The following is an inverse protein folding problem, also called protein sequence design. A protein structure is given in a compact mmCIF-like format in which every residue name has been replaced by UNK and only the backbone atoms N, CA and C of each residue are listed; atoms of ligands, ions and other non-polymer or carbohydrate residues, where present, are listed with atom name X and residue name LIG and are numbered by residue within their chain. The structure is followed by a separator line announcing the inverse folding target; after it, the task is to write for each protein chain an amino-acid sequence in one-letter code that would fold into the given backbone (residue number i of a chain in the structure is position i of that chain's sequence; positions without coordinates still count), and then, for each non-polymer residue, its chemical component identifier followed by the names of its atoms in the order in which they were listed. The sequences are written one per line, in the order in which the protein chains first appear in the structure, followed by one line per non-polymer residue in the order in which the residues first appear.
data_IF_059116142044
#
_entry.id   IF_059116142044
#
_cell.length_a   1.000
_cell.length_b   1.000
_cell.length_c   1.000
_cell.angle_alpha   90.00
_cell.angle_beta   90.00
_cell.angle_gamma   90.00
#
_symmetry.space_group_name_H-M   'P 1'
#
loop_
_entity.id
_entity.type
_entity.pdbx_description
1 polymer ?
#
# COMPACT_ATOMS: atom_id res chain seq x y z
N UNK A 1 23.59 31.13 32.48
CA UNK A 1 24.20 29.96 32.97
C UNK A 1 23.06 28.51 32.36
N UNK A 2 21.95 29.02 32.89
CA UNK A 2 20.84 27.87 32.84
C UNK A 2 20.41 27.86 30.95
N UNK A 3 20.26 28.40 30.71
CA UNK A 3 19.87 29.03 29.07
C UNK A 3 20.87 28.04 28.35
N UNK A 4 22.28 28.28 28.73
CA UNK A 4 23.50 27.70 27.84
C UNK A 4 22.92 26.21 28.19
N UNK A 5 23.34 25.95 29.40
CA UNK A 5 23.11 24.26 29.81
C UNK A 5 21.66 23.87 29.31
N UNK A 6 20.66 24.31 28.94
CA UNK A 6 19.78 24.15 27.99
C UNK A 6 19.89 23.68 26.34
N UNK A 7 20.51 24.40 25.56
CA UNK A 7 20.89 24.62 24.81
C UNK A 7 22.57 23.75 23.91
N UNK A 8 22.99 23.43 25.04
CA UNK A 8 23.67 22.34 25.10
C UNK A 8 23.07 21.13 24.66
N UNK A 9 22.45 20.87 25.76
CA UNK A 9 21.93 19.55 25.96
C UNK A 9 20.95 19.20 25.11
N UNK A 10 20.11 20.34 23.94
CA UNK A 10 19.42 20.42 23.28
C UNK A 10 19.89 19.96 21.63
N UNK A 11 21.34 20.60 21.75
CA UNK A 11 22.43 19.96 20.48
C UNK A 11 22.39 18.84 20.67
N UNK A 12 22.54 18.10 21.97
CA UNK A 12 23.62 17.16 21.93
C UNK A 12 22.12 15.86 21.78
N UNK A 13 20.85 16.37 22.54
CA UNK A 13 19.85 15.32 21.81
C UNK A 13 19.63 15.44 20.47
N UNK A 14 19.75 16.27 19.75
CA UNK A 14 19.37 16.60 18.22
C UNK A 14 20.38 15.56 17.22
N UNK A 15 21.73 15.70 18.06
CA UNK A 15 23.18 14.92 17.20
C UNK A 15 22.35 13.38 17.79
N UNK A 16 22.09 13.35 18.76
CA UNK A 16 21.75 11.82 19.01
C UNK A 16 20.69 11.39 18.46
N UNK A 17 19.89 12.19 17.60
CA UNK A 17 18.23 11.85 17.36
C UNK A 17 18.76 11.52 15.91
N UNK A 18 19.59 12.29 15.43
CA UNK A 18 19.91 12.19 13.89
C UNK A 18 21.16 11.33 13.27
N UNK A 19 21.91 11.00 14.91
CA UNK A 19 22.68 9.64 14.48
C UNK A 19 21.66 8.71 14.83
N UNK A 20 21.03 8.17 15.23
CA UNK A 20 19.72 7.43 15.38
C UNK A 20 18.46 7.84 14.35
N UNK A 21 18.97 8.04 13.25
CA UNK A 21 17.62 8.50 12.15
C UNK A 21 17.03 6.70 11.96
N UNK A 22 15.73 7.15 12.06
CA UNK A 22 14.79 5.70 11.80
C UNK A 22 14.28 5.89 10.83
N UNK A 23 13.94 4.64 10.20
CA UNK A 23 13.20 4.53 8.45
C UNK A 23 12.20 4.77 8.53
N UNK A 24 11.81 5.81 7.87
CA UNK A 24 10.19 6.76 7.76
C UNK A 24 9.16 6.00 7.25
N UNK A 25 8.06 4.92 7.62
CA UNK A 25 7.10 4.00 6.86
C UNK A 25 6.43 4.73 6.38
N UNK A 26 6.04 4.20 4.92
CA UNK A 26 5.12 5.24 4.45
C UNK A 26 3.85 4.08 4.24
N UNK A 27 3.54 3.21 4.12
CA UNK A 27 2.65 2.06 4.32
C UNK A 27 1.28 2.50 4.89
N UNK A 28 0.34 2.74 4.13
CA UNK A 28 -0.96 3.43 5.35
C UNK A 28 -1.53 1.78 5.75
N UNK A 29 -1.27 0.95 5.15
CA UNK A 29 -1.94 -0.36 5.79
C UNK A 29 -1.11 -0.62 7.31
N UNK A 30 0.21 -0.23 7.10
CA UNK A 30 1.22 -0.92 7.97
C UNK A 30 0.51 0.39 9.26
N UNK A 31 0.21 1.44 8.94
CA UNK A 31 -0.03 2.22 10.04
C UNK A 31 -1.29 1.98 11.09
N UNK A 32 -2.02 0.99 10.72
CA UNK A 32 -4.00 1.39 11.15
C UNK A 32 -3.75 -0.70 11.66
N UNK A 33 -3.03 -1.01 10.79
CA UNK A 33 -2.83 -2.72 10.99
C UNK A 33 -1.54 -3.04 12.07
N UNK A 34 -2.13 -3.39 13.39
CA UNK A 34 -1.46 -4.32 14.30
C UNK A 34 -1.25 -5.50 14.51
N UNK A 35 -0.38 -6.41 13.41
CA UNK A 35 -1.43 -7.93 13.69
C UNK A 35 -0.76 -8.28 15.14
N UNK A 36 -2.23 -8.83 15.56
CA UNK A 36 -2.35 -9.44 17.24
C UNK A 36 -2.19 -11.27 16.92
N UNK A 37 -2.29 -11.57 15.42
CA UNK A 37 -2.38 -12.82 15.57
C UNK A 37 -1.54 -12.93 13.74
N UNK A 38 -1.05 -14.53 13.88
CA UNK A 38 -0.29 -15.05 12.81
C UNK A 38 -1.04 -14.65 11.54
N UNK A 39 -2.26 -15.17 11.67
CA UNK A 39 -3.00 -14.94 10.92
C UNK A 39 -3.78 -13.58 10.07
N UNK A 40 -3.26 -12.72 10.88
CA UNK A 40 -3.96 -11.02 10.46
C UNK A 40 -2.10 -10.59 9.72
N UNK A 41 -1.31 -11.00 10.34
CA UNK A 41 0.29 -11.07 10.15
C UNK A 41 0.14 -11.35 8.28
N UNK A 42 -0.47 -12.66 7.87
CA UNK A 42 -0.58 -13.48 6.95
C UNK A 42 -1.34 -12.11 6.02
N UNK A 43 -2.55 -11.91 6.08
CA UNK A 43 -3.31 -10.78 5.42
C UNK A 43 -2.56 -9.65 5.33
N UNK A 44 -1.87 -8.96 6.10
CA UNK A 44 -0.83 -7.50 5.92
C UNK A 44 -0.12 -7.92 4.87
N UNK A 45 0.66 -9.35 4.72
CA UNK A 45 1.58 -9.70 4.19
C UNK A 45 0.66 -9.91 2.34
N UNK A 46 -0.24 -10.41 2.26
CA UNK A 46 -0.92 -10.74 1.09
C UNK A 46 -1.69 -9.21 0.51
N UNK A 47 -1.99 -8.31 1.36
CA UNK A 47 -2.33 -6.75 1.24
C UNK A 47 -1.21 -6.38 0.72
N UNK A 48 0.19 -6.67 1.45
CA UNK A 48 1.63 -5.57 0.74
C UNK A 48 1.77 -6.33 -0.81
N UNK A 49 1.68 -7.38 -0.92
CA UNK A 49 1.56 -8.01 -2.58
C UNK A 49 0.58 -7.35 -3.35
N UNK A 50 -0.21 -7.19 -3.04
CA UNK A 50 -1.49 -6.66 -3.65
C UNK A 50 -1.14 -5.35 -3.97
N UNK A 51 -0.97 -4.88 -3.07
CA UNK A 51 -0.43 -3.22 -3.37
C UNK A 51 0.87 -2.74 -4.34
N UNK A 52 1.64 -3.72 -4.68
CA UNK A 52 2.90 -3.54 -5.36
C UNK A 52 2.19 -3.88 -6.80
N UNK A 53 0.89 -4.58 -7.26
CA UNK A 53 0.64 -5.14 -8.24
C UNK A 53 0.49 -3.69 -9.42
N UNK A 54 0.86 -3.34 -10.67
CA UNK A 54 0.43 -2.74 -11.20
C UNK A 54 -0.91 -3.31 -12.94
N UNK A 55 -1.73 -3.38 -13.08
CA UNK A 55 -2.49 -4.21 -13.80
C UNK A 55 -2.19 -2.64 -15.21
N UNK A 56 -1.40 -3.02 -16.60
CA UNK A 56 -1.62 -2.39 -17.73
C UNK A 56 -1.65 -2.99 -18.91
N UNK A 57 -2.98 -1.92 -18.81
CA UNK A 57 -3.87 -2.51 -20.04
C UNK A 57 -3.50 -2.00 -21.56
N UNK A 58 -3.66 -2.66 -22.71
CA UNK A 58 -3.37 -2.51 -23.81
C UNK A 58 -4.78 -2.28 -24.58
N UNK A 59 -4.88 -1.52 -25.24
CA UNK A 59 -5.90 -1.00 -26.14
C UNK A 59 -5.97 -1.22 -27.91
N UNK A 60 -5.88 -2.17 -28.56
CA UNK A 60 -5.82 -1.87 -29.84
C UNK A 60 -6.99 -2.40 -30.85
N UNK A 61 -6.64 -1.97 -32.31
CA UNK A 61 -7.57 -1.86 -33.23
C UNK A 61 -7.84 -4.00 -33.63
N UNK A 62 -6.77 -4.33 -33.59
CA UNK A 62 -6.43 -5.44 -34.36
C UNK A 62 -5.45 -6.32 -32.90
N UNK A 63 -5.29 -7.77 -33.65
CA UNK A 63 -4.97 -8.48 -32.26
C UNK A 63 -3.30 -8.43 -32.80
N UNK A 64 -2.70 -8.16 -34.04
CA UNK A 64 -1.63 -7.89 -34.42
C UNK A 64 -0.69 -6.38 -33.72
N UNK A 65 -1.57 -5.74 -34.03
CA UNK A 65 -1.08 -4.71 -33.38
C UNK A 65 -1.11 -4.44 -31.84
N UNK A 66 -2.36 -5.19 -31.16
CA UNK A 66 -1.97 -5.69 -29.67
C UNK A 66 -0.68 -6.32 -29.19
N UNK A 67 -0.05 -7.50 -30.22
CA UNK A 67 1.00 -8.25 -29.71
C UNK A 67 2.25 -7.11 -30.01
N UNK A 68 2.40 -6.46 -31.11
CA UNK A 68 3.27 -5.40 -31.32
C UNK A 68 3.76 -4.55 -30.24
N UNK A 69 2.45 -3.87 -29.33
CA UNK A 69 2.61 -2.82 -28.61
C UNK A 69 3.21 -3.60 -27.18
N UNK A 70 2.59 -4.75 -27.07
CA UNK A 70 3.14 -5.73 -26.27
C UNK A 70 4.74 -6.12 -26.03
N UNK A 71 5.53 -6.54 -27.54
CA UNK A 71 6.39 -6.28 -27.68
C UNK A 71 7.30 -5.40 -27.40
N UNK A 72 6.74 -4.27 -27.62
CA UNK A 72 7.91 -3.23 -27.83
C UNK A 72 7.79 -2.36 -26.08
N UNK A 73 6.83 -3.10 -24.95
CA UNK A 73 6.61 -2.59 -23.88
C UNK A 73 7.96 -3.34 -23.04
N UNK A 74 8.58 -2.67 -21.73
CA UNK A 74 9.55 -3.45 -21.46
C UNK A 74 9.18 -4.97 -20.78
N UNK A 75 10.34 -5.42 -21.19
CA UNK A 75 10.24 -7.08 -20.89
C UNK A 75 10.17 -7.45 -19.30
N UNK A 76 8.98 -7.53 -19.00
CA UNK A 76 8.47 -8.18 -17.90
C UNK A 76 7.63 -9.81 -17.88
N UNK A 77 8.61 -10.31 -18.60
CA UNK A 77 8.29 -11.66 -19.06
C UNK A 77 8.60 -12.70 -17.81
N UNK A 78 7.69 -13.02 -17.12
CA UNK A 78 8.22 -14.31 -16.07
C UNK A 78 8.56 -15.13 -16.63
N UNK A 79 9.57 -16.03 -16.41
CA UNK A 79 10.26 -17.05 -16.88
C UNK A 79 10.25 -18.29 -16.56
N UNK A 80 9.35 -18.81 -17.26
CA UNK A 80 8.62 -20.42 -16.78
C UNK A 80 9.53 -21.34 -17.62
N UNK A 81 10.99 -21.27 -17.86
CA UNK A 81 11.72 -22.74 -18.62
C UNK A 81 11.94 -23.44 -17.67
N UNK A 82 12.41 -22.68 -16.42
CA UNK A 82 12.96 -23.14 -14.86
C UNK A 82 11.67 -24.59 -14.70
N UNK A 83 10.17 -23.85 -14.82
CA UNK A 83 8.52 -24.89 -14.73
C UNK A 83 8.43 -25.82 -15.29
N UNK A 84 8.59 -25.52 -16.60
CA UNK A 84 8.35 -26.25 -17.75
C UNK A 84 9.28 -27.35 -18.08
N UNK A 85 10.81 -27.32 -17.35
CA UNK A 85 11.68 -28.03 -17.65
C UNK A 85 11.37 -29.18 -16.73
N UNK A 86 10.46 -28.83 -15.28
CA UNK A 86 10.26 -30.15 -14.57
C UNK A 86 9.40 -30.79 -14.57
N UNK A 87 8.60 -30.08 -15.34
CA UNK A 87 7.02 -31.02 -16.13
C UNK A 87 7.62 -32.06 -16.91
N UNK A 88 8.84 -31.43 -17.62
CA UNK A 88 9.12 -32.15 -19.26
C UNK A 88 10.03 -33.49 -18.38
N UNK A 89 10.83 -33.56 -17.28
CA UNK A 89 11.70 -34.28 -17.12
C UNK A 89 10.68 -35.43 -16.18
N UNK A 90 9.82 -35.10 -15.51
CA UNK A 90 8.55 -35.74 -14.82
C UNK A 90 7.39 -35.59 -15.04
N UNK A 91 7.27 -36.14 -16.36
CA UNK A 91 5.48 -35.98 -16.94
C UNK A 91 4.93 -36.86 -16.05
N UNK A 92 4.89 -37.97 -15.56
CA UNK A 92 4.13 -38.71 -14.70
C UNK A 92 3.83 -38.54 -13.09
N UNK A 93 4.55 -37.55 -12.67
CA UNK A 93 4.02 -37.39 -11.65
C UNK A 93 3.38 -35.78 -11.82
N UNK A 94 2.97 -35.60 -12.44
CA UNK A 94 2.05 -34.09 -12.60
C UNK A 94 0.73 -34.50 -13.25
N UNK A 95 -0.56 -34.51 -13.30
CA UNK A 95 -1.60 -35.11 -13.63
C UNK A 95 -2.42 -34.14 -13.59
N UNK A 96 -3.12 -33.60 -14.36
CA UNK A 96 -4.41 -32.95 -13.98
C UNK A 96 -5.55 -33.51 -13.42
N UNK A 97 -6.75 -33.32 -12.63
CA UNK A 97 -7.79 -33.68 -11.83
C UNK A 97 -8.29 -34.83 -13.09
N UNK A 98 -8.78 -34.09 -13.86
CA UNK A 98 -9.95 -35.23 -15.55
C UNK A 98 -8.78 -36.36 -15.62
N UNK A 99 -7.67 -36.08 -15.58
CA UNK A 99 -6.84 -37.51 -16.69
C UNK A 99 -6.48 -38.59 -14.82
N UNK A 100 -6.49 -37.94 -13.73
CA UNK A 100 -6.21 -38.79 -12.57
C UNK A 100 -7.43 -39.20 -12.98
N UNK A 101 -8.82 -38.95 -12.52
CA UNK A 101 -10.05 -39.84 -12.68
C UNK A 101 -9.72 -40.45 -13.84
N UNK A 102 -9.77 -39.94 -14.94
CA UNK A 102 -9.95 -41.09 -16.19
C UNK A 102 -8.98 -42.70 -15.72
N UNK A 103 -7.71 -42.60 -15.42
CA UNK A 103 -6.85 -43.13 -15.04
C UNK A 103 -7.14 -44.46 -13.79
N UNK A 104 -7.83 -43.47 -12.30
CA UNK A 104 -8.58 -44.45 -11.25
C UNK A 104 -9.56 -45.26 -12.07
N UNK A 105 -10.59 -44.90 -13.02
CA UNK A 105 -11.48 -45.56 -13.96
C UNK A 105 -11.01 -46.59 -15.15
N UNK A 106 -9.69 -46.66 -14.86
CA UNK A 106 -9.35 -47.16 -15.90
C UNK A 106 -9.70 -47.41 -17.51
N UNK A 107 -10.26 -45.75 -17.92
CA UNK A 107 -10.49 -46.00 -18.71
C UNK A 107 -9.56 -45.40 -19.93
N UNK A 108 -8.98 -46.28 -20.36
CA UNK A 108 -7.79 -45.69 -21.15
C UNK A 108 -8.07 -45.39 -22.19
N UNK A 109 -9.20 -46.05 -23.40
CA UNK A 109 -9.13 -45.22 -24.53
C UNK A 109 -9.69 -43.60 -23.98
N UNK A 110 -10.45 -43.69 -23.09
CA UNK A 110 -10.53 -41.92 -23.42
C UNK A 110 -9.36 -41.10 -22.82
N UNK A 111 -7.81 -41.73 -22.38
CA UNK A 111 -6.74 -41.48 -22.10
C UNK A 111 -6.25 -40.80 -23.44
N UNK A 112 -6.24 -41.92 -24.54
CA UNK A 112 -5.83 -41.92 -25.43
C UNK A 112 -6.39 -40.84 -26.48
N UNK A 113 -7.56 -40.84 -26.36
CA UNK A 113 -8.45 -39.88 -27.53
C UNK A 113 -7.97 -38.45 -26.62
N UNK A 114 -7.72 -38.24 -25.44
CA UNK A 114 -7.67 -36.78 -24.92
C UNK A 114 -6.02 -36.42 -25.43
N UNK A 115 -5.09 -37.65 -25.52
CA UNK A 115 -3.67 -37.72 -25.98
C UNK A 115 -3.69 -37.41 -27.61
N UNK A 116 -4.24 -37.67 -27.85
CA UNK A 116 -4.55 -37.64 -29.88
C UNK A 116 -5.20 -36.47 -29.92
N UNK A 117 -6.00 -35.87 -29.14
CA UNK A 117 -6.67 -34.62 -29.44
C UNK A 117 -5.78 -33.56 -29.02
N UNK A 118 -5.09 -33.71 -28.05
CA UNK A 118 -3.33 -32.80 -27.91
C UNK A 118 -2.26 -32.77 -28.60
N UNK A 119 -2.46 -33.91 -29.28
CA UNK A 119 -1.27 -34.06 -30.66
C UNK A 119 -1.22 -33.56 -31.96
N UNK A 120 -2.80 -33.66 -32.20
CA UNK A 120 -2.87 -32.58 -33.60
C UNK A 120 -3.81 -31.11 -33.38
N UNK A 121 -3.24 -30.75 -31.94
CA UNK A 121 -3.48 -29.53 -31.29
C UNK A 121 -2.72 -28.24 -32.60
N UNK A 122 -3.82 -27.03 -33.28
CA UNK A 122 -2.63 -26.26 -33.72
C UNK A 122 -1.74 -25.49 -33.74
N UNK A 123 -1.36 -25.47 -32.26
CA UNK A 123 -0.81 -24.41 -31.65
C UNK A 123 0.65 -25.14 -31.08
N UNK A 124 0.22 -26.50 -31.26
CA UNK A 124 1.81 -27.68 -31.65
C UNK A 124 2.87 -27.26 -30.17
N UNK A 125 2.06 -26.76 -29.36
CA UNK A 125 3.09 -26.87 -28.09
C UNK A 125 3.04 -28.28 -27.03
N UNK A 126 4.13 -28.92 -27.13
CA UNK A 126 4.81 -29.78 -26.24
C UNK A 126 5.83 -29.47 -25.29
N UNK A 127 5.58 -29.89 -23.88
CA UNK A 127 5.79 -29.66 -23.32
C UNK A 127 6.99 -30.75 -22.65
N UNK A 128 6.92 -31.75 -23.35
CA UNK A 128 7.50 -33.18 -23.06
C UNK A 128 7.57 -33.83 -24.56
N UNK A 129 8.54 -34.11 -25.39
CA UNK A 129 8.10 -34.77 -26.43
C UNK A 129 7.63 -36.38 -26.47
N UNK A 130 6.57 -36.42 -27.74
CA UNK A 130 5.90 -37.40 -27.67
C UNK A 130 6.67 -38.83 -27.46
N UNK A 131 8.07 -38.90 -27.83
CA UNK A 131 8.72 -40.26 -27.18
C UNK A 131 9.49 -40.50 -25.64
N UNK A 132 8.64 -39.57 -25.14
CA UNK A 132 9.52 -39.26 -23.57
C UNK A 132 7.85 -39.29 -22.75
N UNK A 133 7.06 -38.64 -23.27
CA UNK A 133 5.83 -38.43 -22.61
C UNK A 133 4.83 -39.26 -24.00
N UNK A 134 4.20 -40.39 -24.18
CA UNK A 134 3.15 -40.45 -25.23
C UNK A 134 1.80 -40.03 -25.13
N UNK A 135 1.30 -39.85 -24.06
CA UNK A 135 0.23 -39.59 -23.32
C UNK A 135 0.28 -38.35 -23.30
N UNK A 136 1.42 -37.03 -23.88
CA UNK A 136 1.05 -35.81 -23.26
C UNK A 136 0.60 -35.44 -21.96
N UNK A 137 1.05 -36.43 -20.77
CA UNK A 137 0.50 -35.90 -19.53
C UNK A 137 1.02 -34.51 -18.92
N UNK A 138 2.52 -33.92 -19.50
CA UNK A 138 2.74 -33.11 -18.68
C UNK A 138 2.34 -31.73 -19.20
N UNK A 139 1.91 -32.34 -20.53
CA UNK A 139 1.03 -31.11 -21.65
C UNK A 139 -0.15 -30.67 -21.24
N UNK A 140 -0.92 -31.82 -20.83
CA UNK A 140 -2.74 -32.17 -20.28
C UNK A 140 -2.32 -31.04 -18.89
N UNK A 141 -1.08 -31.88 -18.28
CA UNK A 141 -1.07 -30.79 -16.87
C UNK A 141 -1.23 -29.24 -16.92
N UNK A 142 -0.17 -28.77 -17.58
CA UNK A 142 -0.17 -27.15 -17.93
C UNK A 142 -1.00 -26.93 -18.73
N UNK A 143 -1.61 -27.08 -19.70
CA UNK A 143 -3.11 -26.48 -20.48
C UNK A 143 -4.35 -26.60 -19.40
N UNK A 144 -4.49 -27.23 -18.81
CA UNK A 144 -5.49 -27.61 -17.50
C UNK A 144 -5.61 -26.47 -16.50
N UNK A 145 -4.05 -26.16 -16.22
CA UNK A 145 -3.81 -25.53 -15.32
C UNK A 145 -3.43 -23.72 -16.07
N UNK A 146 -3.69 -23.44 -17.53
CA UNK A 146 -3.19 -22.60 -18.55
C UNK A 146 -4.76 -21.44 -18.25
N UNK A 147 -5.91 -21.78 -17.99
CA UNK A 147 -6.91 -21.04 -17.20
C UNK A 147 -5.85 -19.91 -16.39
N UNK A 148 -5.45 -20.23 -15.41
CA UNK A 148 -4.75 -19.37 -14.48
C UNK A 148 -3.75 -18.39 -15.12
N UNK A 149 -3.18 -18.85 -16.22
CA UNK A 149 -1.86 -18.21 -16.96
C UNK A 149 -2.44 -17.45 -18.43
N UNK A 150 -3.82 -17.58 -18.84
CA UNK A 150 -4.40 -17.08 -19.66
C UNK A 150 -3.91 -15.64 -19.78
N UNK A 151 -3.57 -15.41 -21.52
CA UNK A 151 -3.73 -14.00 -21.15
C UNK A 151 -4.68 -13.62 -21.57
N UNK A 152 -5.12 -12.46 -20.79
CA UNK A 152 -6.37 -12.22 -20.81
C UNK A 152 -6.75 -10.92 -21.77
N UNK A 153 -6.99 -11.42 -23.02
CA UNK A 153 -6.92 -10.83 -24.39
C UNK A 153 -8.70 -10.20 -24.34
N UNK A 154 -9.38 -9.58 -24.68
CA UNK A 154 -10.44 -9.60 -24.91
C UNK A 154 -11.40 -8.70 -25.95
N UNK A 155 -11.94 -8.85 -26.66
CA UNK A 155 -12.53 -8.09 -27.52
C UNK A 155 -13.72 -7.06 -26.38
N UNK A 156 -14.39 -5.72 -26.77
CA UNK A 156 -15.27 -5.33 -26.44
C UNK A 156 -15.01 -3.61 -27.20
N UNK A 157 -16.29 -3.43 -27.64
CA UNK A 157 -16.52 -2.27 -28.39
C UNK A 157 -15.76 -2.26 -29.64
N UNK A 158 -15.90 -3.46 -30.47
CA UNK A 158 -15.12 -3.55 -31.77
C UNK A 158 -13.49 -2.98 -31.36
N UNK A 159 -13.10 -3.38 -30.32
CA UNK A 159 -11.43 -3.37 -30.46
C UNK A 159 -10.73 -4.30 -29.37
N UNK A 160 -9.41 -4.45 -29.71
CA UNK A 160 -8.88 -5.72 -28.41
C UNK A 160 -8.42 -4.86 -27.16
N UNK A 161 -8.48 -5.91 -26.14
CA UNK A 161 -7.99 -5.02 -24.57
C UNK A 161 -7.10 -6.63 -24.42
N UNK A 162 -5.93 -6.12 -23.97
CA UNK A 162 -5.00 -7.17 -23.13
C UNK A 162 -4.70 -6.29 -21.70
N UNK A 163 -4.44 -7.44 -20.74
CA UNK A 163 -3.89 -6.80 -19.28
C UNK A 163 -2.82 -7.31 -18.88
N UNK A 164 -1.63 -6.85 -18.37
CA UNK A 164 -0.07 -7.52 -17.76
C UNK A 164 -0.19 -7.18 -16.85
N UNK A 165 0.20 -8.01 -15.80
CA UNK A 165 -0.06 -7.51 -14.25
C UNK A 165 1.51 -7.80 -14.17
N UNK A 166 1.89 -6.51 -13.75
CA UNK A 166 3.28 -6.04 -12.97
C UNK A 166 3.27 -6.11 -11.90
N UNK A 167 4.51 -6.42 -11.02
CA UNK A 167 4.64 -6.24 -9.78
C UNK A 167 6.08 -5.17 -9.98
N UNK A 168 5.80 -3.77 -9.28
CA UNK A 168 6.74 -3.02 -8.78
C UNK A 168 7.16 -3.01 -7.72
N UNK A 169 8.10 -2.67 -7.11
CA UNK A 169 9.04 -2.42 -5.81
C UNK A 169 9.54 -1.19 -5.34
N UNK A 170 10.10 -0.80 -6.50
CA UNK A 170 9.96 0.88 -6.25
C UNK A 170 9.64 2.03 -7.33
N UNK A 171 9.27 2.93 -7.16
CA UNK A 171 8.81 3.96 -7.87
C UNK A 171 9.73 4.11 -9.11
N UNK A 172 10.82 4.01 -8.82
CA UNK A 172 11.77 4.29 -10.62
C UNK A 172 11.47 3.77 -11.39
N UNK A 173 10.87 2.19 -11.10
CA UNK A 173 10.30 1.42 -12.43
C UNK A 173 8.88 1.88 -12.42
N UNK A 174 8.31 2.13 -11.36
CA UNK A 174 6.55 2.83 -12.29
C UNK A 174 6.93 3.85 -13.20
N UNK A 175 7.50 4.65 -12.60
CA UNK A 175 7.66 6.10 -13.69
C UNK A 175 8.47 5.51 -14.95
N UNK A 176 9.09 4.34 -14.88
CA UNK A 176 9.57 3.78 -16.44
C UNK A 176 8.83 3.40 -16.70
N UNK A 177 7.36 2.49 -16.07
CA UNK A 177 5.97 2.12 -16.90
C UNK A 177 5.28 2.93 -17.35
N UNK A 178 5.15 4.30 -16.50
CA UNK A 178 4.47 5.38 -16.74
C UNK A 178 4.78 6.18 -17.93
N UNK A 179 6.19 6.03 -18.51
CA UNK A 179 6.59 6.90 -19.23
C UNK A 179 6.44 6.28 -20.50
N UNK A 180 6.51 4.49 -20.11
CA UNK A 180 6.74 3.66 -21.61
C UNK A 180 5.40 3.86 -22.14
N UNK A 181 4.06 3.77 -21.24
CA UNK A 181 2.56 3.97 -21.95
C UNK A 181 2.64 5.48 -21.69
N UNK A 182 3.43 6.16 -22.06
CA UNK A 182 2.96 7.50 -22.45
C UNK A 182 2.95 8.05 -23.74
N UNK A 183 1.54 8.38 -24.71
CA UNK A 183 1.54 8.96 -25.78
C UNK A 183 0.67 7.39 -26.80
N UNK A 184 0.94 6.62 -25.49
CA UNK A 184 0.15 5.09 -26.69
C UNK A 184 -1.27 4.90 -26.28
N UNK A 185 -2.28 3.71 -26.65
CA UNK A 185 -2.84 2.97 -26.02
C UNK A 185 -3.13 2.41 -24.79
N UNK A 186 -2.41 2.70 -23.69
CA UNK A 186 -2.22 2.15 -23.01
C UNK A 186 -2.81 2.61 -21.31
N UNK A 187 -3.30 2.30 -20.52
CA UNK A 187 -4.07 2.31 -19.51
C UNK A 187 -3.50 1.64 -18.18
N UNK A 188 -2.91 2.45 -17.15
CA UNK A 188 -2.07 1.66 -15.82
C UNK A 188 -3.38 2.01 -15.41
N UNK A 189 -3.65 0.55 -14.22
CA UNK A 189 -4.56 1.28 -12.81
C UNK A 189 -3.84 -0.02 -12.00
N UNK A 190 -4.27 0.11 -10.56
CA UNK A 190 -3.87 -0.52 -9.29
C UNK A 190 -3.26 0.43 -8.32
N UNK A 191 -2.87 -0.05 -6.96
CA UNK A 191 -2.78 0.68 -5.89
C UNK A 191 -1.19 0.95 -6.27
N UNK A 192 -0.17 0.71 -6.77
CA UNK A 192 0.74 2.10 -6.76
C UNK A 192 0.78 3.12 -7.79
N UNK A 193 -0.14 2.50 -8.85
CA UNK A 193 -0.72 3.90 -9.86
C UNK A 193 -1.32 5.21 -8.84
N UNK A 194 -2.20 4.55 -7.92
CA UNK A 194 -2.80 5.52 -7.10
C UNK A 194 -1.76 6.42 -5.89
N UNK A 195 -1.12 5.59 -5.63
CA UNK A 195 -0.25 6.08 -4.51
C UNK A 195 0.64 7.13 -5.22
N UNK A 196 1.08 6.90 -6.36
CA UNK A 196 2.05 7.53 -7.03
C UNK A 196 1.28 9.30 -7.02
N UNK A 197 0.10 9.01 -7.85
CA UNK A 197 -0.48 10.38 -8.06
C UNK A 197 -0.82 10.93 -7.15
N UNK A 198 -1.22 10.36 -5.75
CA UNK A 198 -1.73 10.73 -4.53
C UNK A 198 -0.58 11.42 -4.23
N UNK A 199 0.16 10.80 -4.29
CA UNK A 199 1.77 11.12 -3.53
C UNK A 199 2.09 12.50 -4.15
N UNK A 200 2.20 12.37 -5.68
CA UNK A 200 2.70 13.82 -6.39
C UNK A 200 1.44 14.80 -6.01
N UNK A 201 0.14 14.68 -6.06
CA UNK A 201 -0.51 15.64 -6.04
C UNK A 201 -0.68 16.21 -4.16
N UNK A 202 -0.41 15.58 -3.33
CA UNK A 202 -0.17 15.64 -1.72
C UNK A 202 1.17 16.81 -1.90
N UNK A 203 2.29 16.45 -2.29
CA UNK A 203 3.59 17.24 -2.49
C UNK A 203 3.13 18.76 -2.67
N UNK A 204 2.63 18.86 -4.11
CA UNK A 204 2.12 20.17 -4.37
C UNK A 204 1.13 20.78 -3.48
N UNK A 205 0.33 20.21 -3.02
CA UNK A 205 -0.49 20.87 -1.71
C UNK A 205 -0.12 21.00 -0.56
N UNK A 206 1.09 20.36 -0.13
CA UNK A 206 2.01 20.76 0.95
C UNK A 206 2.91 22.10 0.70
N UNK A 207 3.52 21.84 -0.05
CA UNK A 207 4.11 22.91 -0.91
C UNK A 207 3.76 24.51 -0.52
N UNK A 208 2.29 24.36 -1.39
CA UNK A 208 1.25 25.53 -1.58
C UNK A 208 1.09 25.72 -0.09
N UNK A 209 0.27 24.37 0.96
CA UNK A 209 -0.37 24.98 2.46
C UNK A 209 1.14 25.81 3.01
N UNK A 210 2.37 25.07 3.03
CA UNK A 210 3.62 25.51 3.78
C UNK A 210 4.14 26.83 2.98
N UNK A 211 4.05 26.98 1.86
CA UNK A 211 4.36 28.77 1.80
C UNK A 211 3.22 29.42 2.07
N UNK A 212 1.62 29.11 1.91
CA UNK A 212 0.40 30.61 2.43
C UNK A 212 0.70 30.28 3.29
N UNK A 213 0.97 29.22 4.54
CA UNK A 213 1.03 29.37 5.67
C UNK A 213 2.09 30.28 6.36
N UNK A 214 3.00 30.40 5.66
CA UNK A 214 4.40 30.91 6.06
C UNK A 214 4.48 32.70 5.72
N UNK A 215 3.70 32.57 4.73
CA UNK A 215 3.27 34.01 4.22
C UNK A 215 2.17 34.90 5.17
N UNK A 216 1.22 34.06 5.47
CA UNK A 216 0.28 34.33 6.54
C UNK A 216 0.86 34.81 7.75
N UNK A 217 1.79 33.93 8.64
CA UNK A 217 2.23 33.96 9.51
C UNK A 217 3.48 35.15 10.07
N UNK A 218 4.19 35.43 8.61
CA UNK A 218 4.75 36.83 7.96
C UNK A 218 4.07 38.17 8.41
N UNK A 219 2.79 37.63 7.80
CA UNK A 219 1.79 39.09 7.74
C UNK A 219 1.20 38.98 8.97
N UNK A 220 0.80 38.50 9.40
CA UNK A 220 0.39 38.28 10.99
C UNK A 220 1.38 38.81 12.06
N UNK A 221 2.43 38.25 11.83
CA UNK A 221 3.70 39.04 12.92
C UNK A 221 4.15 40.69 12.47
N UNK A 222 4.18 40.76 11.24
CA UNK A 222 4.46 41.86 10.54
C UNK A 222 3.04 43.19 10.85
N UNK A 223 1.93 42.74 10.83
CA UNK A 223 0.72 43.93 11.25
C UNK A 223 0.80 43.84 12.69
N UNK A 224 0.81 42.53 13.17
CA UNK A 224 0.44 42.33 14.78
C UNK A 224 1.76 43.41 15.55
N UNK A 225 3.04 43.18 15.17
CA UNK A 225 4.30 43.55 16.15
C UNK A 225 4.95 44.62 15.42
N UNK A 226 4.55 45.26 14.18
CA UNK A 226 4.95 45.99 13.40
C UNK A 226 6.86 45.36 13.15
N UNK A 227 6.37 44.33 12.92
CA UNK A 227 8.67 43.75 13.32
C UNK A 227 8.42 42.32 12.22
N UNK A 228 9.46 42.15 11.42
CA UNK A 228 9.38 40.91 10.84
C UNK A 228 10.49 39.89 12.37
N UNK A 229 11.07 41.06 13.06
CA UNK A 229 12.06 40.15 14.31
C UNK A 229 11.52 39.37 15.05
N UNK A 230 10.09 39.31 14.88
CA UNK A 230 9.14 38.42 16.06
C UNK A 230 9.33 36.79 15.31
N UNK A 231 9.24 36.80 14.00
CA UNK A 231 8.94 35.26 12.71
C UNK A 231 10.27 34.49 13.19
N UNK A 232 11.26 34.90 13.59
CA UNK A 232 12.37 34.52 13.65
C UNK A 232 12.74 33.44 15.38
N UNK A 233 12.24 34.27 16.33
CA UNK A 233 12.21 33.74 17.60
C UNK A 233 11.23 32.13 17.47
N UNK A 234 9.91 32.79 16.69
CA UNK A 234 8.91 31.97 16.56
C UNK A 234 9.24 30.77 15.45
N UNK A 235 9.57 30.86 14.93
CA UNK A 235 10.09 29.55 13.76
C UNK A 235 11.41 29.04 14.53
N UNK A 236 12.21 29.25 15.50
CA UNK A 236 13.11 28.81 15.90
C UNK A 236 11.99 27.25 17.20
N UNK A 237 11.40 28.71 17.82
CA UNK A 237 10.11 27.58 18.90
C UNK A 237 9.54 26.54 18.39
N UNK A 238 9.22 26.49 16.88
CA UNK A 238 8.48 24.91 15.86
C UNK A 238 9.36 24.43 15.73
N UNK A 239 10.63 24.93 15.62
CA UNK A 239 11.62 24.18 15.18
C UNK A 239 12.11 22.96 16.12
N UNK A 240 12.64 23.85 17.32
CA UNK A 240 12.71 23.08 18.68
C UNK A 240 11.27 22.22 18.88
N UNK A 241 10.85 22.61 18.82
CA UNK A 241 9.51 21.49 19.39
C UNK A 241 9.62 20.64 18.66
N UNK A 242 9.50 20.55 17.16
CA UNK A 242 9.57 19.74 16.56
C UNK A 242 10.84 18.41 16.70
N UNK A 243 11.93 18.89 17.04
CA UNK A 243 13.09 18.46 17.12
C UNK A 243 12.86 17.32 18.20
N UNK A 244 12.55 18.22 19.16
CA UNK A 244 12.33 17.37 20.37
C UNK A 244 11.43 16.53 20.71
N UNK A 245 10.26 16.77 19.70
CA UNK A 245 8.97 15.46 19.59
C UNK A 245 10.07 14.24 18.90
N UNK A 246 10.13 15.06 17.70
CA UNK A 246 10.57 13.64 16.92
C UNK A 246 12.04 12.97 17.93
N UNK A 247 13.40 13.79 18.41
CA UNK A 247 13.54 12.94 19.47
C UNK A 247 13.06 11.79 20.26
N UNK A 248 12.39 12.22 20.91
CA UNK A 248 11.32 11.35 21.83
C UNK A 248 11.01 10.01 21.31
N UNK A 249 10.59 10.52 19.96
CA UNK A 249 9.73 9.40 19.31
C UNK A 249 10.75 8.06 18.79
N UNK A 250 12.28 9.04 18.07
CA UNK A 250 12.68 8.09 17.47
C UNK A 250 13.85 7.18 18.85
N UNK A 251 13.62 7.96 20.26
CA UNK A 251 14.23 7.19 21.30
C UNK A 251 13.67 5.92 21.44
N UNK A 252 11.98 6.06 21.60
CA UNK A 252 10.90 4.80 21.61
C UNK A 252 10.02 3.98 20.61
N UNK A 253 10.45 4.61 19.25
CA UNK A 253 9.99 3.85 18.17
C UNK A 253 11.08 3.74 17.60
N UNK A 254 11.20 1.59 17.16
CA UNK A 254 12.09 1.57 16.30
C UNK A 254 11.94 2.11 14.73
N UNK A 255 10.78 2.48 13.85
CA UNK A 255 10.56 3.21 12.77
C UNK A 255 9.36 4.10 13.20
N UNK A 256 9.21 5.38 12.15
CA UNK A 256 8.55 6.43 12.21
C UNK A 256 7.63 6.35 11.25
N UNK A 257 6.24 6.55 10.88
CA UNK A 257 5.34 6.62 9.93
C UNK A 257 5.27 7.68 9.65
N UNK A 258 5.33 8.20 8.40
CA UNK A 258 4.59 9.49 8.11
C UNK A 258 3.53 10.31 8.47
N UNK A 259 2.09 9.39 8.59
CA UNK A 259 1.16 10.06 9.28
C UNK A 259 1.79 10.45 10.93
N UNK A 260 2.26 9.98 11.66
CA UNK A 260 3.29 10.81 12.80
C UNK A 260 3.23 12.41 12.18
N UNK A 261 4.07 12.72 10.98
CA UNK A 261 4.55 13.73 11.09
C UNK A 261 3.43 14.57 10.73
N UNK A 262 2.47 14.49 9.77
CA UNK A 262 1.70 14.84 9.06
C UNK A 262 0.69 15.59 10.11
N UNK A 263 -0.22 14.63 11.19
CA UNK A 263 -0.64 14.99 12.40
C UNK A 263 -0.02 15.86 13.61
N UNK A 264 1.22 15.41 13.29
CA UNK A 264 2.38 16.32 14.24
C UNK A 264 2.56 17.96 13.92
N UNK A 265 2.13 18.69 12.69
CA UNK A 265 1.98 19.99 12.16
C UNK A 265 0.96 20.35 13.12
N UNK A 266 -0.07 20.35 13.40
CA UNK A 266 -0.80 20.56 14.74
C UNK A 266 0.46 21.31 16.05
N UNK A 267 1.54 21.01 16.36
CA UNK A 267 2.52 21.21 17.01
C UNK A 267 2.61 22.96 16.53
N UNK A 268 2.62 23.73 15.50
CA UNK A 268 3.16 24.44 15.00
C UNK A 268 2.06 25.34 15.13
N UNK A 269 0.65 25.01 15.73
CA UNK A 269 -0.32 26.31 15.84
C UNK A 269 -0.14 26.24 17.03
N UNK A 270 0.32 25.45 18.05
CA UNK A 270 0.27 25.36 19.38
C UNK A 270 1.67 26.15 19.76
N UNK A 271 2.46 26.00 19.09
CA UNK A 271 3.52 26.59 19.27
C UNK A 271 3.79 28.04 19.13
N UNK A 272 3.18 28.65 18.17
CA UNK A 272 2.65 29.94 17.71
C UNK A 272 2.21 30.51 18.88
N UNK A 273 0.72 29.93 19.49
CA UNK A 273 0.67 30.53 20.19
C UNK A 273 1.00 31.09 21.25
N UNK A 274 1.80 30.06 21.86
CA UNK A 274 2.73 30.05 23.51
C UNK A 274 3.75 31.23 22.94
N UNK A 275 4.46 30.71 21.90
CA UNK A 275 5.74 32.41 21.14
C UNK A 275 5.03 33.69 21.21
N UNK A 276 3.57 33.41 20.78
CA UNK A 276 3.21 35.31 20.72
C UNK A 276 2.36 35.62 21.88
N UNK A 277 1.93 35.01 22.48
CA UNK A 277 1.67 35.69 23.99
C UNK A 277 2.41 35.65 25.09
N UNK A 278 3.72 34.72 24.77
CA UNK A 278 4.98 35.18 25.66
C UNK A 278 5.53 36.94 25.06
N UNK A 279 5.50 37.05 23.90
CA UNK A 279 6.22 38.59 23.41
C UNK A 279 4.73 39.54 23.65
N UNK A 280 3.52 39.40 23.84
CA UNK A 280 2.50 40.34 24.24
C UNK A 280 2.74 40.47 25.92
N UNK A 281 2.63 39.43 26.52
CA UNK A 281 2.34 39.26 28.22
C UNK A 281 3.49 39.66 28.74
N UNK A 282 4.92 39.64 28.28
CA UNK A 282 6.45 39.23 28.66
C UNK A 282 6.42 38.14 29.59
N UNK A 283 7.03 38.43 30.59
CA UNK A 283 7.83 37.34 31.70
C UNK A 283 7.09 37.33 32.57
N UNK A 284 5.61 37.63 32.99
CA UNK A 284 5.08 37.72 34.19
C UNK A 284 4.80 35.89 34.69
N UNK A 285 4.99 35.96 36.12
CA UNK A 285 4.53 35.06 36.82
C UNK A 285 3.20 34.13 36.60
N UNK A 286 2.52 35.11 36.40
CA UNK A 286 1.04 34.26 36.06
C UNK A 286 0.53 33.53 34.68
N UNK A 287 1.49 34.32 33.34
CA UNK A 287 1.51 33.83 32.30
C UNK A 287 2.45 32.67 32.57
N UNK A 288 3.40 32.37 33.15
CA UNK A 288 4.05 31.16 33.26
C UNK A 288 3.11 29.99 33.68
N UNK A 289 2.14 30.35 34.99
CA UNK A 289 1.67 29.67 35.07
C UNK A 289 0.51 28.53 34.40
N UNK A 290 0.20 29.81 33.50
CA UNK A 290 -1.17 29.44 32.50
C UNK A 290 -0.73 29.06 31.37
N UNK A 291 0.56 29.20 30.84
CA UNK A 291 1.40 29.08 29.95
C UNK A 291 1.70 26.96 30.31
N UNK A 292 2.68 27.01 31.55
CA UNK A 292 2.62 25.47 32.18
C UNK A 292 1.18 24.46 32.13
N UNK A 293 -0.02 25.20 32.87
CA UNK A 293 -1.35 24.26 32.82
C UNK A 293 -1.57 24.18 31.54
N UNK A 294 -1.65 24.94 30.39
CA UNK A 294 -2.04 24.65 29.05
C UNK A 294 -1.22 23.84 28.42
N UNK A 295 0.11 23.92 28.67
CA UNK A 295 0.80 22.83 28.56
C UNK A 295 0.54 21.16 29.15
N UNK A 296 0.26 21.08 30.03
CA UNK A 296 0.56 19.99 31.12
C UNK A 296 -1.03 19.27 30.44
N UNK A 297 -2.23 19.66 30.46
CA UNK A 297 -3.83 19.68 30.15
C UNK A 297 -3.50 19.25 28.40
N UNK A 298 -2.96 19.66 27.52
CA UNK A 298 -2.96 19.24 25.91
C UNK A 298 -1.54 18.07 25.84
N UNK A 299 -0.55 18.46 26.35
CA UNK A 299 -0.02 17.01 26.64
C UNK A 299 -0.43 15.56 27.43
N UNK A 300 -1.05 16.02 28.35
CA UNK A 300 -2.33 14.49 29.06
C UNK A 300 -3.19 14.04 27.54
N UNK A 301 -3.77 15.26 27.44
CA UNK A 301 -4.76 14.58 26.14
C UNK A 301 -3.72 13.73 24.78
N UNK A 302 -2.88 14.04 24.53
CA UNK A 302 -2.08 13.20 24.10
C UNK A 302 -1.66 12.19 24.15
N UNK A 303 -1.11 12.43 25.78
CA UNK A 303 -0.85 10.84 26.02
C UNK A 303 -2.14 10.15 26.41
N UNK A 304 -3.56 9.98 26.23
CA UNK A 304 -4.48 9.59 25.88
C UNK A 304 -4.29 8.45 24.84
N UNK A 305 -3.53 8.69 23.76
CA UNK A 305 -3.29 8.21 22.68
C UNK A 305 -2.17 6.95 22.87
N UNK A 306 -2.05 7.03 23.79
CA UNK A 306 -0.51 6.04 24.25
C UNK A 306 -1.23 4.57 24.14
N UNK A 307 -2.86 4.90 24.63
CA UNK A 307 -3.59 3.46 25.00
C UNK A 307 -4.10 2.99 24.24
N UNK A 308 -3.90 3.27 23.22
CA UNK A 308 -4.51 3.14 22.12
C UNK A 308 -3.79 1.54 21.24
N UNK A 309 -4.37 0.99 20.46
CA UNK A 309 -3.80 -0.79 19.77
C UNK A 309 -3.29 0.25 18.35
N UNK A 310 -2.90 1.04 17.96
CA UNK A 310 -2.53 1.39 17.06
C UNK A 310 -1.43 2.04 17.07
N UNK A 311 -0.32 1.73 16.35
CA UNK A 311 1.44 1.98 16.79
C UNK A 311 1.13 3.65 16.58
N UNK A 312 0.90 4.38 15.04
CA UNK A 312 1.05 5.25 14.22
C UNK A 312 -0.03 6.40 15.64
N UNK A 313 -0.73 5.75 16.26
CA UNK A 313 -1.45 7.13 17.37
C UNK A 313 -0.86 6.93 18.74
N UNK A 314 -0.38 6.13 19.35
CA UNK A 314 0.78 6.26 20.24
C UNK A 314 2.12 6.85 19.96
N UNK A 315 2.36 6.94 18.14
CA UNK A 315 3.60 8.09 17.99
C UNK A 315 3.12 9.10 17.77
N UNK A 316 2.37 9.69 17.32
CA UNK A 316 1.46 10.93 17.71
C UNK A 316 1.61 11.54 19.23
N UNK A 317 0.66 10.62 19.85
CA UNK A 317 1.06 10.83 21.24
C UNK A 317 2.32 11.18 21.95
N UNK A 318 3.09 10.30 21.71
CA UNK A 318 4.42 10.39 22.01
C UNK A 318 4.99 11.98 21.71
N UNK A 319 5.62 12.08 20.22
CA UNK A 319 5.41 13.06 19.26
C UNK A 319 4.98 14.38 19.79
N UNK A 320 3.68 14.44 19.89
CA UNK A 320 3.08 15.73 19.74
C UNK A 320 3.35 16.34 21.59
N UNK A 321 3.29 15.33 22.26
CA UNK A 321 3.47 15.61 23.83
C UNK A 321 4.90 16.19 24.05
N UNK A 322 5.69 15.67 23.63
CA UNK A 322 7.39 16.08 23.82
C UNK A 322 7.51 17.15 23.03
N UNK A 323 7.25 17.46 21.47
CA UNK A 323 6.73 18.47 20.98
C UNK A 323 6.46 19.71 21.88
N UNK A 324 5.36 19.95 22.56
CA UNK A 324 4.84 20.35 23.47
C UNK A 324 5.87 20.92 24.60
N UNK A 325 6.35 20.40 25.12
CA UNK A 325 7.25 20.42 26.24
C UNK A 325 8.40 20.82 25.92
N UNK A 326 9.37 20.83 24.75
CA UNK A 326 9.80 21.52 23.51
C UNK A 326 9.45 22.61 23.28
N UNK A 327 8.67 23.37 23.20
CA UNK A 327 8.29 24.33 22.69
C UNK A 327 8.13 25.49 24.05
N UNK A 328 7.77 24.63 25.53
CA UNK A 328 7.35 25.19 26.44
C UNK A 328 8.71 25.52 26.78
N UNK A 329 9.48 24.71 27.02
CA UNK A 329 11.32 25.02 27.20
C UNK A 329 11.73 26.10 26.81
N UNK A 330 11.55 26.20 25.37
CA UNK A 330 12.00 26.97 24.44
C UNK A 330 11.86 28.33 24.99
N UNK A 331 10.25 28.78 25.01
CA UNK A 331 9.63 29.99 25.35
C UNK A 331 10.10 29.84 27.17
N UNK A 332 9.88 29.56 27.67
CA UNK A 332 10.38 30.02 28.71
C UNK A 332 11.87 30.24 29.36
N UNK A 333 12.57 29.29 28.35
CA UNK A 333 14.04 28.96 28.94
C UNK A 333 15.16 29.78 27.72
N UNK A 334 14.55 30.04 26.53
CA UNK A 334 15.45 30.66 25.36
C UNK A 334 14.56 32.29 24.97
N UNK A 335 13.60 31.95 24.87
CA UNK A 335 13.16 33.56 24.72
C UNK A 335 13.44 34.71 25.70
N UNK A 336 13.84 35.88 25.02
CA UNK A 336 14.21 36.79 26.06
C UNK A 336 13.45 37.68 26.14
N UNK A 337 13.58 38.13 27.05
CA UNK A 337 12.53 39.47 27.57
C UNK A 337 12.84 40.59 26.41
N UNK A 338 12.16 40.69 25.28
CA UNK A 338 12.14 41.66 24.05
C UNK A 338 11.05 42.67 24.25
N UNK A 339 11.05 43.84 24.46
CA UNK A 339 9.77 44.51 24.67
C UNK A 339 9.39 45.02 23.46
N UNK A 340 8.42 44.12 22.58
CA UNK A 340 8.30 44.42 21.04
C UNK A 340 6.70 45.36 21.69
N UNK A 341 6.67 46.09 20.44
CA UNK A 341 5.67 47.22 20.56
C UNK A 341 4.42 46.95 19.60
N UNK A 342 3.72 46.42 20.08
CA UNK A 342 2.82 45.83 19.55
C UNK A 342 0.90 46.66 19.08
N UNK A 343 0.48 46.68 18.00
CA UNK A 343 -0.58 47.11 17.75
C UNK A 343 -2.06 47.10 18.84
N UNK A 344 -2.77 48.06 19.18
CA UNK A 344 -3.54 48.09 20.29
C UNK A 344 -4.53 48.20 19.29
N UNK A 345 -5.37 47.03 19.15
CA UNK A 345 -6.63 47.18 18.09
C UNK A 345 -7.63 47.80 18.87
N UNK A 346 -8.40 48.86 18.34
CA UNK A 346 -9.64 48.92 18.81
C UNK A 346 -10.80 48.23 18.93
N UNK A 347 -11.45 47.87 20.78
CA UNK A 347 -12.21 47.08 21.08
C UNK A 347 -13.36 47.17 19.99
N UNK A 348 -13.65 46.30 19.11
CA UNK A 348 -14.76 45.93 18.57
C UNK A 348 -15.69 45.69 18.81
N UNK A 349 -16.64 46.86 19.48
CA UNK A 349 -17.88 45.81 20.23
C UNK A 349 -18.82 45.62 19.29
N UNK A 350 -18.88 44.40 19.31
CA UNK A 350 -19.95 43.64 18.75
C UNK A 350 -21.23 42.98 19.80
N UNK A 351 -22.71 43.41 19.08
CA UNK A 351 -23.08 43.12 20.37
C UNK A 351 -22.96 41.94 20.50
N UNK A 352 -22.98 41.16 21.63
CA UNK A 352 -22.78 39.61 22.28
C UNK A 352 -23.72 38.78 21.56
N UNK A 353 -24.92 39.44 21.60
CA UNK A 353 -26.35 39.11 21.50
C UNK A 353 -26.29 38.30 19.97
N UNK A 354 -26.41 39.38 19.18
CA UNK A 354 -25.77 39.35 17.69
C UNK A 354 -24.90 38.21 17.21
N UNK A 355 -24.01 38.24 17.59
CA UNK A 355 -22.19 36.96 17.84
C UNK A 355 -23.17 35.67 18.01
N UNK A 356 -24.00 35.84 19.28
CA UNK A 356 -24.29 34.36 19.73
C UNK A 356 -25.99 33.97 18.55
N UNK A 357 -26.42 35.03 18.36
CA UNK A 357 -27.21 34.26 16.88
C UNK A 357 -26.50 33.68 15.41
N UNK A 358 -25.68 34.81 15.14
CA UNK A 358 -24.93 34.25 14.00
C UNK A 358 -23.77 32.73 14.45
N UNK A 359 -24.01 32.47 15.44
CA UNK A 359 -23.05 31.22 15.72
C UNK A 359 -23.33 30.08 16.02
N UNK A 360 -25.05 30.73 16.35
CA UNK A 360 -26.18 29.51 16.31
C UNK A 360 -26.59 29.09 14.86
N UNK A 361 -26.86 30.05 14.12
CA UNK A 361 -27.33 29.86 12.85
C UNK A 361 -26.26 29.17 12.01
N UNK A 362 -25.45 29.74 11.95
CA UNK A 362 -23.98 28.60 11.42
C UNK A 362 -23.99 27.42 11.79
N UNK A 363 -23.90 26.78 13.18
CA UNK A 363 -23.78 25.87 13.73
C UNK A 363 -25.11 25.02 13.21
N UNK A 364 -26.68 25.49 13.43
CA UNK A 364 -27.59 25.05 13.12
C UNK A 364 -27.71 24.60 11.34
N UNK A 365 -27.30 26.10 10.56
CA UNK A 365 -27.06 25.04 9.25
C UNK A 365 -25.85 24.13 8.77
N UNK A 366 -25.16 23.98 9.68
CA UNK A 366 -23.94 22.68 9.56
C UNK A 366 -24.56 21.49 9.80
N UNK A 367 -25.16 21.70 11.16
CA UNK A 367 -25.87 20.26 11.54
C UNK A 367 -26.27 19.78 10.36
N UNK A 368 -27.80 20.48 9.68
CA UNK A 368 -28.35 19.59 8.55
C UNK A 368 -27.58 19.67 7.19
N UNK A 369 -26.31 20.19 7.20
CA UNK A 369 -25.46 19.70 6.31
C UNK A 369 -24.57 18.45 6.05
N UNK A 370 -24.19 18.08 7.47
CA UNK A 370 -22.91 17.05 8.12
C UNK A 370 -24.26 16.10 7.48
N UNK A 371 -23.35 15.51 6.36
CA UNK A 371 -23.42 13.96 5.88
C UNK A 371 -22.38 13.15 6.29
N UNK A 372 -22.38 11.95 7.02
CA UNK A 372 -21.49 10.83 7.54
C UNK A 372 -21.16 10.30 6.21
N UNK A 373 -19.92 10.37 5.69
CA UNK A 373 -19.72 9.57 4.62
C UNK A 373 -18.28 8.38 5.27
N UNK A 374 -18.38 7.56 5.83
CA UNK A 374 -17.48 6.57 6.25
C UNK A 374 -16.57 5.59 4.56
N UNK A 375 -17.20 6.48 4.04
CA UNK A 375 -16.15 5.47 2.83
C UNK A 375 -14.89 5.86 2.50
N UNK A 376 -13.88 5.25 2.55
CA UNK A 376 -12.37 5.46 2.45
C UNK A 376 -11.95 6.20 1.37
N UNK A 377 -12.70 5.55 -0.02
CA UNK A 377 -12.49 6.12 -1.09
C UNK A 377 -12.76 7.62 -1.56
N UNK A 378 -13.57 8.56 -0.87
CA UNK A 378 -14.02 9.53 -0.76
C UNK A 378 -12.81 10.66 -0.13
N UNK A 379 -11.49 10.26 0.69
CA UNK A 379 -10.51 10.60 1.16
C UNK A 379 -9.55 11.14 -0.42
N UNK A 380 -9.58 10.28 -1.29
CA UNK A 380 -8.78 10.40 -2.40
C UNK A 380 -9.71 10.47 -3.71
N UNK A 381 -9.04 11.72 -4.53
CA UNK A 381 -9.95 11.68 -5.67
C UNK A 381 -8.97 11.41 -6.49
N UNK A 382 -9.12 10.55 -7.44
CA UNK A 382 -7.86 10.01 -8.43
C UNK A 382 -7.84 10.74 -9.90
N UNK A 383 -6.96 11.13 -10.80
CA UNK A 383 -6.97 11.86 -11.66
C UNK A 383 -8.04 11.04 -12.94
N UNK A 384 -8.95 11.99 -13.61
CA UNK A 384 -10.06 11.38 -14.19
C UNK A 384 -9.28 10.51 -15.30
N UNK A 385 -8.24 10.38 -15.98
CA UNK A 385 -7.57 9.31 -16.51
C UNK A 385 -7.47 8.45 -16.15
N UNK A 386 -7.00 7.92 -14.78
CA UNK A 386 -6.75 6.66 -13.90
C UNK A 386 -8.24 6.35 -13.47
N UNK A 387 -9.25 7.58 -13.24
CA UNK A 387 -10.98 6.98 -12.96
C UNK A 387 -11.16 5.99 -14.56
N UNK A 388 -10.96 6.60 -15.22
CA UNK A 388 -11.06 5.77 -16.60
C UNK A 388 -10.69 4.67 -16.85
N UNK A 389 -9.10 4.31 -16.80
CA UNK A 389 -8.55 3.38 -16.76
C UNK A 389 -9.11 2.48 -15.91
N UNK A 390 -9.49 2.69 -14.16
CA UNK A 390 -10.29 1.42 -13.64
C UNK A 390 -11.28 1.23 -14.31
N UNK A 391 -12.63 2.14 -14.60
CA UNK A 391 -13.73 1.77 -15.64
C UNK A 391 -13.51 1.32 -16.60
N UNK A 392 -12.82 1.15 -17.41
CA UNK A 392 -12.67 0.42 -18.74
C UNK A 392 -11.63 -1.17 -17.81
N UNK A 393 -11.34 -1.11 -16.97
CA UNK A 393 -10.57 -2.45 -16.38
C UNK A 393 -11.78 -3.35 -16.00
N UNK A 394 -12.17 -2.71 -15.29
CA UNK A 394 -13.96 -3.16 -14.68
C UNK A 394 -14.96 -3.57 -16.01
N UNK A 395 -14.92 -2.90 -16.98
CA UNK A 395 -16.40 -3.08 -17.51
C UNK A 395 -15.80 -4.42 -18.97
N UNK A 396 -14.05 -4.59 -18.74
CA UNK A 396 -13.77 -5.30 -19.87
C UNK A 396 -13.04 -6.42 -19.25
N UNK A 397 -12.74 -6.45 -18.15
CA UNK A 397 -11.89 -7.65 -18.01
C UNK A 397 -13.08 -8.05 -16.33
N UNK A 398 -13.52 -7.65 -16.23
CA UNK A 398 -14.62 -7.78 -14.62
C UNK A 398 -13.99 -8.55 -13.77
N UNK A 399 -12.77 -8.29 -13.27
CA UNK A 399 -12.06 -8.86 -12.33
C UNK A 399 -12.89 -9.02 -10.77
N UNK A 400 -12.95 -10.62 -10.60
CA UNK A 400 -13.45 -10.76 -9.51
C UNK A 400 -13.01 -10.08 -8.34
N UNK A 401 -12.88 -9.89 -7.33
CA UNK A 401 -12.20 -9.62 -5.71
C UNK A 401 -12.00 -10.92 -5.33
N UNK A 402 -10.80 -11.35 -4.99
CA UNK A 402 -10.49 -12.82 -4.87
C UNK A 402 -10.75 -12.80 -3.31
N UNK A 403 -11.31 -13.81 -2.81
CA UNK A 403 -11.45 -14.55 -1.37
C UNK A 403 -10.12 -15.24 -1.28
N UNK A 404 -9.88 -15.19 0.11
CA UNK A 404 -8.53 -15.64 0.15
C UNK A 404 -8.59 -16.54 0.93
N UNK A 405 -7.95 -18.40 1.06
CA UNK A 405 -8.14 -18.99 2.84
C UNK A 405 -6.50 -19.02 2.81
N UNK A 406 -6.37 -18.81 4.00
CA UNK A 406 -5.22 -19.25 4.45
C UNK A 406 -5.07 -20.48 5.11
N UNK A 407 -4.28 -21.47 4.66
CA UNK A 407 -3.92 -22.88 5.21
C UNK A 407 -2.13 -22.93 5.67
N UNK A 408 -2.34 -23.54 7.37
CA UNK A 408 -1.01 -23.69 7.54
C UNK A 408 -0.78 -25.11 7.81
N UNK A 409 0.53 -25.28 7.59
CA UNK A 409 1.38 -26.40 7.64
C UNK A 409 2.22 -26.35 8.11
N UNK A 410 3.10 -27.48 8.65
CA UNK A 410 4.61 -27.70 9.75
C UNK A 410 6.07 -27.53 8.47
N UNK A 411 5.40 -27.93 6.90
CA UNK A 411 6.20 -27.60 5.66
C UNK A 411 5.42 -28.06 4.23
N UNK A 412 5.96 -27.85 3.14
CA UNK A 412 5.39 -27.07 2.08
C UNK A 412 4.52 -28.43 1.38
N UNK A 413 4.77 -30.07 2.04
CA UNK A 413 4.33 -30.81 1.84
C UNK A 413 2.75 -31.19 2.35
N UNK A 414 2.71 -30.82 3.73
CA UNK A 414 1.65 -30.69 4.14
C UNK A 414 0.73 -29.55 3.60
N UNK A 415 0.89 -28.36 3.22
CA UNK A 415 -0.16 -27.37 3.11
C UNK A 415 -0.75 -27.84 1.50
N UNK A 416 0.33 -28.92 0.83
CA UNK A 416 0.32 -28.75 -0.49
C UNK A 416 -0.81 -29.81 -0.38
N UNK A 417 -0.61 -31.15 0.54
CA UNK A 417 -1.81 -31.76 0.95
C UNK A 417 -2.97 -31.48 1.67
N UNK A 418 -2.94 -30.24 2.16
CA UNK A 418 -4.45 -29.93 2.71
C UNK A 418 -5.03 -29.15 1.57
N UNK A 419 -4.25 -28.45 0.75
CA UNK A 419 -4.84 -27.51 -0.29
C UNK A 419 -5.50 -28.61 -1.16
N UNK A 420 -4.76 -29.62 -1.62
CA UNK A 420 -5.35 -30.12 -2.82
C UNK A 420 -6.67 -31.17 -2.46
N UNK A 421 -6.67 -31.25 -0.42
CA UNK A 421 -7.91 -32.00 -0.26
C UNK A 421 -9.27 -30.54 0.04
N UNK A 422 -8.85 -29.76 0.32
CA UNK A 422 -10.02 -28.45 -0.12
C UNK A 422 -10.44 -28.90 -1.39
N UNK A 423 -9.74 -28.68 -2.34
CA UNK A 423 -9.95 -28.80 -3.78
C UNK A 423 -10.98 -29.59 -4.64
N UNK A 424 -10.58 -31.20 -3.81
CA UNK A 424 -11.05 -31.85 -3.96
C UNK A 424 -12.68 -32.28 -3.22
N UNK A 425 -12.78 -31.65 -2.18
CA UNK A 425 -13.79 -31.90 -0.95
C UNK A 425 -15.26 -30.78 -1.86
N UNK A 426 -14.40 -29.28 -1.65
CA UNK A 426 -15.05 -28.35 -1.88
C UNK A 426 -15.65 -28.21 -3.48
N UNK A 427 -15.08 -28.77 -4.68
CA UNK A 427 -15.21 -28.49 -6.06
C UNK A 427 -14.92 -26.76 -6.07
N UNK A 428 -14.09 -26.12 -5.27
CA UNK A 428 -13.67 -24.97 -5.57
C UNK A 428 -12.76 -24.59 -6.76
N UNK A 429 -13.07 -23.68 -7.48
CA UNK A 429 -11.98 -23.42 -8.26
C UNK A 429 -11.03 -22.41 -7.54
N UNK A 430 -9.91 -22.97 -7.01
CA UNK A 430 -9.06 -22.12 -6.63
C UNK A 430 -7.84 -21.96 -7.08
N UNK A 431 -6.87 -20.83 -7.19
CA UNK A 431 -5.27 -20.84 -7.64
C UNK A 431 -4.92 -21.02 -6.09
N UNK A 432 -3.79 -21.88 -6.35
CA UNK A 432 -2.82 -22.23 -4.94
C UNK A 432 -1.80 -23.27 -5.57
N UNK A 433 -0.64 -23.28 -4.58
CA UNK A 433 0.86 -23.38 -5.08
C UNK A 433 0.50 -25.30 -5.91
N UNK A 434 -0.79 -25.89 -4.99
CA UNK A 434 -1.03 -27.32 -5.58
C UNK A 434 -1.66 -27.77 -6.75
N UNK A 435 -1.68 -26.42 -7.68
CA UNK A 435 -2.26 -26.25 -8.80
C UNK A 435 -1.20 -26.45 -9.68
N UNK A 436 -0.07 -26.39 -9.34
CA UNK A 436 1.29 -26.39 -10.51
C UNK A 436 2.37 -27.40 -9.45
N UNK A 437 2.32 -27.69 -8.50
CA UNK A 437 3.23 -28.48 -7.56
C UNK A 437 2.57 -29.68 -6.59
N UNK A 438 2.63 -30.94 -7.39
CA UNK A 438 1.79 -31.81 -6.26
C UNK A 438 2.18 -32.30 -5.12
N UNK A 439 1.48 -32.41 -4.14
CA UNK A 439 2.40 -33.27 -3.06
C UNK A 439 3.03 -34.39 -2.57
N UNK A 440 4.16 -34.61 -2.17
CA UNK A 440 4.95 -35.98 -2.16
C UNK A 440 3.68 -37.50 -2.38
N UNK A 441 2.19 -37.77 -1.30
CA UNK A 441 1.72 -38.74 -1.54
C UNK A 441 1.13 -38.84 -3.07
N UNK A 442 0.59 -37.73 -3.69
CA UNK A 442 -0.13 -37.32 -4.97
C UNK A 442 0.89 -37.72 -6.16
N UNK A 443 2.15 -37.40 -5.83
CA UNK A 443 3.12 -37.76 -7.32
C UNK A 443 3.66 -39.22 -6.63
N UNK A 444 3.47 -39.73 -5.87
CA UNK A 444 3.35 -41.29 -5.70
C UNK A 444 2.61 -41.62 -5.87
N UNK A 445 0.96 -41.71 -5.83
CA UNK A 445 0.01 -41.96 -6.24
C UNK A 445 -0.28 -41.91 -8.20
N UNK A 446 0.37 -40.73 -8.24
CA UNK A 446 0.20 -40.12 -9.79
C UNK A 446 1.16 -41.30 -10.87
N UNK A 447 2.35 -41.35 -9.74
CA UNK A 447 3.20 -41.87 -10.64
C UNK A 447 2.90 -43.89 -10.97
N UNK A 448 2.13 -44.26 -9.89
CA UNK A 448 1.51 -46.00 -9.86
C UNK A 448 0.30 -45.70 -10.79
N UNK A 449 -0.73 -44.93 -10.94
CA UNK A 449 -1.33 -44.56 -12.03
C UNK A 449 -1.12 -44.76 -13.56
N UNK A 450 0.14 -44.00 -13.55
CA UNK A 450 0.73 -44.29 -15.18
C UNK A 450 2.04 -45.40 -15.15
N UNK A 451 2.00 -45.73 -13.87
CA UNK A 451 2.66 -47.58 -14.47
C UNK A 451 1.49 -48.24 -14.67
N UNK A 452 0.43 -48.48 -14.40
CA UNK A 452 -0.43 -49.11 -14.52
C UNK A 452 -1.35 -48.70 -16.01
N UNK A 453 -1.25 -47.64 -16.13
CA UNK A 453 -1.73 -46.91 -18.15
C UNK A 453 0.02 -47.64 -18.87
N UNK A 454 0.85 -47.59 -18.36
CA UNK A 454 1.74 -48.19 -19.55
C UNK A 454 1.71 -49.35 -19.31
N UNK A 455 1.82 -50.01 -18.22
CA UNK A 455 2.05 -51.59 -18.73
C UNK A 455 0.48 -52.30 -19.36
N UNK A 456 -0.41 -51.64 -19.03
CA UNK A 456 -1.19 -52.35 -19.89
C UNK A 456 -2.27 -51.65 -21.16
N UNK A 457 -1.87 -50.81 -21.21
CA UNK A 457 -2.68 -49.73 -23.05
C UNK A 457 -1.21 -49.29 -23.71
N UNK A 458 0.35 -49.17 -23.23
CA UNK A 458 0.78 -48.07 -24.36
C UNK A 458 0.76 -49.12 -25.60
N UNK A 459 1.49 -50.65 -25.14
CA UNK A 459 1.73 -51.21 -26.62
C UNK A 459 0.52 -50.76 -27.64
N UNK A 460 -0.84 -51.40 -27.37
CA UNK A 460 -2.11 -51.08 -28.32
C UNK A 460 -2.22 -49.75 -28.58
N UNK A 461 -1.58 -49.14 -28.03
CA UNK A 461 -2.07 -47.25 -28.23
C UNK A 461 -0.40 -47.08 -29.14
N UNK A 462 0.48 -47.64 -29.04
CA UNK A 462 1.34 -47.38 -30.00
C UNK A 462 1.54 -47.93 -31.51
N UNK A 463 0.10 -48.91 -31.21
CA UNK A 463 -0.07 -50.30 -32.28
C UNK A 463 -1.14 -49.17 -33.26
N UNK A 464 -1.58 -48.04 -32.82
CA UNK A 464 -2.72 -47.37 -33.12
C UNK A 464 -1.96 -45.77 -33.96
N UNK A 465 -1.35 -45.53 -33.56
CA UNK A 465 -0.13 -44.38 -34.18
C UNK A 465 0.57 -44.80 -35.52
N UNK A 466 0.64 -45.89 -35.78
CA UNK A 466 1.59 -46.31 -36.52
C UNK A 466 2.97 -46.64 -36.15
#
# INVERSE_FOLDING_TARGET
MKRIIFLIFSIILFIFAFVQAKPVEVELMKAFISPHSAAEGYLVKLANLSSKKVNIIFEASSLDELEDMKAEFPDMKTDYSAVTDVYSKYPGNFLSNNMRELLKKKSYQKVQEEAVKSLYNPLGIYISPPDKDPYLLATDFLLSNSKFLENDTKEFGGKYYSVLHAQVNSNDELEQIIEAAKGKTIYLTGTPVHSYYASKKSNIEINIICIISTLALAALCRFYFRSFKVVIPVAFSILFGFLFGYSAAALIFKKLHVLTFVFSTSLIGISLDYSLHYFLTGNDKEFKKSLTASMLTTACAFWGLLFSNIEVLRQIGIFTSFGLIGVWLFVILVLSDGEFKHNSFKKIKLPQKALLVVVFVVIAAGIFRVKFDDNIKNLYVPPKNLLAAENLYQKVFNPVTPEFLIVHGNNINEILQKTEGINERENINSLSLSNFVSSEKRQQENITLVQDLYKNDLKKYESRLG
#
